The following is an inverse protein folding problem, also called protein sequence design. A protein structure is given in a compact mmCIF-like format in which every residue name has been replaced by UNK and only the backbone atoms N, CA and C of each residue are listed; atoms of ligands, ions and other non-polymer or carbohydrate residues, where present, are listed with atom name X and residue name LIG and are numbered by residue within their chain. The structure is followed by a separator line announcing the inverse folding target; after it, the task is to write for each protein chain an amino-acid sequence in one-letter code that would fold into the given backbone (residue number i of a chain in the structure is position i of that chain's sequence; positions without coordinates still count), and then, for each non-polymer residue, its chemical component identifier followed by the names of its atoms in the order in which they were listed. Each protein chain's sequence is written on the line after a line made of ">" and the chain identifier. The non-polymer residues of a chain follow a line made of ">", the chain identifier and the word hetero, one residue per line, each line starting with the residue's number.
data_IF_385607558787
#
_entry.id   IF_385607558787
#
_cell.length_a   1.000
_cell.length_b   1.000
_cell.length_c   1.000
_cell.angle_alpha   90.00
_cell.angle_beta   90.00
_cell.angle_gamma   90.00
#
_symmetry.space_group_name_H-M   'P 1'
#
loop_
_entity.id
_entity.type
_entity.pdbx_description
1 polymer ?
#
# COMPACT_ATOMS: atom_id res chain seq x y z
N UNK A 1 10.92 15.52 6.82
CA UNK A 1 10.76 13.92 6.18
C UNK A 1 10.42 13.67 4.68
N UNK A 2 9.29 14.63 4.69
CA UNK A 2 8.63 15.03 2.75
C UNK A 2 9.89 15.18 1.89
N UNK A 3 11.04 16.15 2.27
CA UNK A 3 12.11 16.89 1.19
C UNK A 3 12.70 15.80 1.25
N UNK A 4 13.44 14.53 2.29
CA UNK A 4 14.05 13.81 1.41
C UNK A 4 13.39 12.47 1.21
N UNK A 5 12.06 12.77 1.15
CA UNK A 5 11.32 11.50 1.04
C UNK A 5 11.03 12.12 -0.85
N UNK A 6 11.25 13.27 -1.12
CA UNK A 6 11.12 14.05 -2.30
C UNK A 6 12.09 13.82 -3.34
N UNK A 7 13.52 13.85 -2.58
CA UNK A 7 15.15 13.38 -3.39
C UNK A 7 15.25 11.86 -3.10
N UNK A 8 14.66 10.69 -2.84
CA UNK A 8 14.73 9.74 -2.81
C UNK A 8 14.34 9.07 -3.84
N UNK A 9 12.25 9.66 -4.11
CA UNK A 9 11.14 9.58 -5.10
C UNK A 9 11.86 9.68 -6.09
N UNK A 10 12.75 10.71 -6.50
CA UNK A 10 13.21 11.20 -7.81
C UNK A 10 14.62 10.38 -8.31
N UNK A 11 15.35 10.07 -7.49
CA UNK A 11 16.36 9.48 -7.59
C UNK A 11 15.80 7.67 -7.92
N UNK A 12 14.58 7.37 -7.59
CA UNK A 12 13.66 5.91 -8.15
C UNK A 12 13.06 6.33 -9.65
N UNK A 13 12.32 7.51 -9.71
CA UNK A 13 10.51 7.92 -10.49
C UNK A 13 10.52 8.84 -11.56
N UNK A 14 11.81 9.64 -10.84
CA UNK A 14 12.27 11.07 -11.68
C UNK A 14 12.59 10.99 -13.37
N UNK A 15 12.78 10.19 -13.53
CA UNK A 15 12.55 9.71 -15.34
C UNK A 15 11.06 9.60 -16.08
N UNK A 16 10.42 9.14 -15.05
CA UNK A 16 8.79 8.60 -15.32
C UNK A 16 7.71 8.98 -15.12
N UNK A 17 8.44 10.32 -14.09
CA UNK A 17 7.40 11.18 -13.23
C UNK A 17 7.92 12.51 -12.69
N UNK A 18 6.94 13.22 -13.26
CA UNK A 18 7.91 15.11 -12.93
C UNK A 18 7.79 15.40 -11.43
N UNK A 19 8.87 16.00 -11.31
CA UNK A 19 9.12 16.54 -10.03
C UNK A 19 7.94 16.94 -9.13
N UNK A 20 7.08 17.79 -9.82
CA UNK A 20 5.88 18.55 -9.76
C UNK A 20 4.90 17.39 -9.22
N UNK A 21 4.66 16.30 -9.74
CA UNK A 21 3.64 15.21 -9.31
C UNK A 21 4.29 14.19 -8.47
N UNK A 22 5.89 13.78 -8.56
CA UNK A 22 6.46 13.08 -7.33
C UNK A 22 6.09 13.67 -6.19
N UNK A 23 6.52 15.24 -5.61
CA UNK A 23 6.12 15.73 -4.78
C UNK A 23 4.75 15.74 -4.49
N UNK A 24 3.52 16.01 -5.05
CA UNK A 24 2.30 16.07 -4.60
C UNK A 24 1.78 14.45 -3.70
N UNK A 25 2.53 13.38 -4.66
CA UNK A 25 1.76 12.44 -4.22
C UNK A 25 2.79 11.98 -2.66
N UNK A 26 4.59 12.47 -3.09
CA UNK A 26 5.08 11.95 -1.35
C UNK A 26 4.32 13.20 -0.33
N UNK A 27 3.81 13.75 -0.18
CA UNK A 27 3.33 14.79 0.78
C UNK A 27 2.37 14.27 0.51
N UNK A 28 1.51 13.95 0.04
CA UNK A 28 -0.32 13.42 0.46
C UNK A 28 0.29 11.98 1.18
N UNK A 29 1.63 10.91 0.57
CA UNK A 29 1.53 9.58 0.97
C UNK A 29 2.23 9.92 2.67
N UNK A 30 2.76 11.07 2.58
CA UNK A 30 3.39 11.12 4.59
C UNK A 30 2.87 12.39 5.08
N UNK A 31 1.91 12.49 5.20
CA UNK A 31 0.67 13.05 5.93
C UNK A 31 0.61 12.63 7.57
N UNK A 32 1.60 12.10 8.39
CA UNK A 32 2.03 11.52 9.29
C UNK A 32 3.57 11.75 10.11
N UNK A 33 3.52 11.91 10.91
CA UNK A 33 5.20 11.42 11.80
C UNK A 33 5.38 10.14 11.75
N UNK A 34 7.13 10.17 11.99
CA UNK A 34 8.32 9.27 12.08
C UNK A 34 8.58 9.41 12.54
N UNK A 35 8.77 9.57 14.22
CA UNK A 35 9.79 9.76 15.15
C UNK A 35 10.93 8.97 15.58
N UNK A 36 12.23 9.49 15.91
CA UNK A 36 13.29 8.67 15.90
C UNK A 36 13.17 8.48 17.56
N UNK A 37 12.44 7.78 18.18
CA UNK A 37 12.80 7.84 19.57
C UNK A 37 13.42 7.29 20.56
N UNK A 38 14.28 8.02 21.47
CA UNK A 38 15.66 6.88 22.18
C UNK A 38 14.80 6.24 23.28
N UNK A 39 15.28 4.57 23.24
CA UNK A 39 14.59 3.97 24.35
C UNK A 39 16.07 3.90 25.60
N UNK A 40 16.91 3.63 25.28
CA UNK A 40 18.09 3.90 25.68
C UNK A 40 19.43 3.97 25.11
N UNK A 41 20.67 4.52 25.82
CA UNK A 41 21.99 4.46 25.16
C UNK A 41 22.28 3.88 23.94
N UNK A 42 22.38 4.75 22.89
CA UNK A 42 22.67 3.76 21.37
C UNK A 42 22.07 3.33 21.49
N UNK A 43 20.17 2.97 21.96
CA UNK A 43 18.92 2.87 21.12
C UNK A 43 18.24 3.35 20.90
N UNK A 44 17.73 2.98 19.63
CA UNK A 44 16.41 4.08 19.31
C UNK A 44 15.44 3.31 18.89
N UNK A 45 14.17 3.91 19.01
CA UNK A 45 12.68 3.11 18.19
C UNK A 45 12.51 4.09 16.95
N UNK A 46 12.23 3.40 15.56
CA UNK A 46 11.53 4.55 14.79
C UNK A 46 10.45 4.11 14.65
N UNK A 47 9.31 4.83 15.08
CA UNK A 47 8.08 4.81 15.37
C UNK A 47 7.55 5.06 13.56
N UNK A 48 6.96 3.57 13.43
CA UNK A 48 6.47 3.65 11.94
C UNK A 48 5.26 3.33 11.89
N UNK A 49 4.12 3.71 12.51
CA UNK A 49 2.95 3.41 13.17
C UNK A 49 1.83 4.60 13.64
N UNK A 50 2.06 6.18 13.26
CA UNK A 50 1.80 6.69 13.19
C UNK A 50 0.23 7.04 12.03
N UNK A 51 0.78 6.58 11.08
CA UNK A 51 -0.31 6.46 9.78
C UNK A 51 -1.43 6.03 10.17
N UNK A 52 -2.81 5.96 9.20
CA UNK A 52 -3.66 5.85 9.14
C UNK A 52 -4.27 4.52 9.64
N UNK A 53 -3.57 3.20 9.74
CA UNK A 53 -3.42 1.61 9.98
C UNK A 53 -2.75 1.86 11.29
N UNK A 54 -2.41 2.27 11.59
CA UNK A 54 -1.22 2.20 12.53
C UNK A 54 0.24 1.09 12.59
N UNK A 55 0.44 0.78 11.29
CA UNK A 55 1.74 0.00 10.48
C UNK A 55 2.16 0.55 9.86
N UNK A 56 3.69 0.44 9.46
CA UNK A 56 4.76 0.48 8.93
C UNK A 56 4.27 0.57 7.42
N UNK A 57 3.11 -0.32 6.92
CA UNK A 57 2.85 -0.66 5.69
C UNK A 57 2.20 0.62 5.56
N UNK A 58 1.85 1.59 5.74
CA UNK A 58 0.92 2.92 5.68
C UNK A 58 2.15 3.84 4.36
N UNK A 59 2.88 3.83 4.69
CA UNK A 59 3.96 4.54 3.78
C UNK A 59 4.06 3.58 2.69
N UNK A 60 4.46 2.56 2.14
CA UNK A 60 4.21 2.08 0.74
C UNK A 60 3.11 1.61 0.45
N UNK A 61 1.91 1.38 0.84
CA UNK A 61 0.79 1.48 0.25
C UNK A 61 -0.05 2.82 0.26
N UNK A 62 0.21 3.38 0.32
CA UNK A 62 -0.14 4.74 0.41
C UNK A 62 0.59 5.57 -0.96
N UNK A 63 1.27 5.18 -0.99
CA UNK A 63 2.78 6.27 -2.23
C UNK A 63 2.16 4.97 -3.24
N UNK A 64 2.26 3.88 -3.48
CA UNK A 64 1.68 2.99 -4.78
C UNK A 64 -0.21 3.50 -5.32
N UNK A 65 -0.98 3.76 -3.74
CA UNK A 65 -1.84 4.08 -4.37
C UNK A 65 -2.09 5.46 -5.04
N UNK A 66 -1.06 6.46 -4.56
CA UNK A 66 -1.78 8.14 -5.44
C UNK A 66 -0.63 7.84 -7.17
N UNK A 67 0.46 6.56 -6.95
CA UNK A 67 1.21 6.62 -8.10
C UNK A 67 0.22 5.54 -9.03
N UNK A 68 -0.02 4.59 -8.54
CA UNK A 68 -1.53 3.86 -9.49
C UNK A 68 -2.48 4.65 -10.13
N UNK A 69 -3.26 5.50 -8.99
CA UNK A 69 -3.95 6.82 -9.09
C UNK A 69 -3.49 7.66 -10.31
N UNK A 70 -2.19 7.84 -10.27
CA UNK A 70 -1.68 8.79 -11.56
C UNK A 70 -1.66 8.38 -12.53
N UNK A 71 -1.10 6.83 -12.59
CA UNK A 71 -1.07 6.23 -14.11
C UNK A 71 -2.34 6.10 -14.42
N UNK A 72 -3.34 5.95 -14.34
CA UNK A 72 -4.75 5.28 -14.04
C UNK A 72 -5.34 6.63 -15.00
N UNK A 73 -4.89 7.56 -14.31
CA UNK A 73 -5.69 9.25 -14.99
C UNK A 73 -4.80 9.83 -16.37
N UNK A 74 -3.30 9.20 -16.29
CA UNK A 74 -2.58 9.27 -18.10
C UNK A 74 -3.09 8.96 -18.59
N UNK A 75 -3.12 7.15 -18.32
CA UNK A 75 -3.12 6.28 -19.40
C UNK A 75 -4.63 6.70 -20.23
N UNK A 76 -5.81 6.91 -19.36
CA UNK A 76 -7.03 6.70 -19.63
C UNK A 76 -7.61 5.16 -19.56
N UNK A 77 -6.95 4.66 -18.54
CA UNK A 77 -7.21 3.19 -17.90
C UNK A 77 -8.77 3.12 -17.49
N UNK A 78 -10.10 2.50 -17.66
CA UNK A 78 -10.95 2.66 -17.00
C UNK A 78 -10.94 2.52 -15.67
N UNK A 79 -10.62 0.94 -15.31
CA UNK A 79 -10.72 0.50 -14.03
C UNK A 79 -9.63 -0.63 -13.87
N UNK A 80 -9.09 -0.93 -12.73
CA UNK A 80 -7.88 -1.89 -12.25
C UNK A 80 -8.68 -1.88 -11.17
N UNK A 81 -8.31 -3.57 -10.64
CA UNK A 81 -8.54 -4.07 -9.66
C UNK A 81 -7.52 -4.97 -9.25
N UNK A 82 -6.83 -4.40 -7.98
CA UNK A 82 -6.22 -4.70 -7.11
C UNK A 82 -6.27 -5.86 -6.32
N UNK A 83 -5.98 -6.54 -6.18
CA UNK A 83 -5.72 -7.90 -5.48
C UNK A 83 -4.86 -8.03 -3.90
N UNK A 84 -5.40 -8.29 -3.51
CA UNK A 84 -4.30 -8.46 -1.90
C UNK A 84 -4.36 -9.49 -1.01
N UNK A 85 -3.94 -10.78 -0.78
CA UNK A 85 -3.81 -11.39 0.33
C UNK A 85 -3.41 -10.94 1.14
N UNK A 86 -3.30 -10.70 2.73
CA UNK A 86 -3.67 -10.18 4.17
C UNK A 86 -3.57 -11.33 5.09
N UNK A 87 -3.06 -11.35 6.25
CA UNK A 87 -2.96 -11.72 7.72
C UNK A 87 -3.33 -10.51 8.51
N UNK A 88 -3.78 -9.59 8.12
CA UNK A 88 -3.73 -8.40 8.91
C UNK A 88 -3.57 -6.80 8.39
N UNK A 89 -2.25 -6.16 8.61
CA UNK A 89 -2.07 -5.09 8.44
C UNK A 89 -1.56 -5.10 7.13
N UNK A 90 -1.11 -5.46 6.16
CA UNK A 90 -1.35 -5.41 4.47
C UNK A 90 -2.72 -4.91 4.20
N UNK A 91 -3.69 -5.83 4.91
CA UNK A 91 -5.12 -5.38 4.37
C UNK A 91 -5.54 -3.88 4.49
N UNK A 92 -5.14 -3.91 5.54
CA UNK A 92 -5.49 -2.35 6.41
C UNK A 92 -4.66 -1.56 5.59
N UNK A 93 -3.96 -1.54 5.49
CA UNK A 93 -3.11 -0.50 4.79
C UNK A 93 -3.03 -0.11 3.59
N UNK A 94 -3.17 -1.31 2.44
CA UNK A 94 -3.46 -1.16 0.98
C UNK A 94 -5.05 -0.75 0.93
N UNK A 95 -6.25 -1.55 2.21
CA UNK A 95 -7.60 -1.02 2.10
C UNK A 95 -7.65 0.62 2.05
N UNK A 96 -6.99 1.03 3.54
CA UNK A 96 -6.90 2.75 3.55
C UNK A 96 -6.07 3.77 2.70
N UNK A 97 -5.31 3.24 2.10
CA UNK A 97 -4.13 3.84 1.21
C UNK A 97 -5.19 4.06 -0.74
N UNK A 98 -5.97 2.79 -0.34
CA UNK A 98 -6.69 2.97 -2.06
C UNK A 98 -8.14 3.30 -1.92
N UNK A 99 -8.39 3.38 -0.60
CA UNK A 99 -9.81 4.32 -1.02
C UNK A 99 -10.10 5.15 -1.49
N UNK A 100 -11.58 5.24 -1.56
CA UNK A 100 -11.60 6.28 -2.75
C UNK A 100 -11.16 7.05 -3.94
N UNK A 101 -10.03 5.98 -4.12
CA UNK A 101 -9.03 5.95 -5.53
C UNK A 101 -10.08 5.58 -6.81
N UNK A 102 -10.20 7.25 -7.36
CA UNK A 102 -11.18 6.67 -8.55
C UNK A 102 -10.26 5.70 -9.81
N UNK A 103 -11.48 4.72 -10.36
CA UNK A 103 -11.15 3.72 -11.68
C UNK A 103 -10.36 2.20 -11.08
N UNK A 104 -10.11 2.47 -9.30
CA UNK A 104 -9.41 1.42 -8.94
C UNK A 104 -10.55 0.75 -7.78
N UNK A 105 -10.60 -0.60 -7.80
CA UNK A 105 -11.15 -1.60 -6.74
C UNK A 105 -9.76 -2.44 -6.52
N UNK A 106 -10.31 -2.59 -4.96
CA UNK A 106 -10.01 -3.46 -3.88
C UNK A 106 -10.33 -4.77 -3.83
N UNK A 107 -9.79 -6.05 -3.77
CA UNK A 107 -10.08 -6.98 -3.60
C UNK A 107 -8.90 -7.60 -2.30
N UNK A 108 -9.58 -7.57 -0.83
CA UNK A 108 -8.45 -7.60 0.37
C UNK A 108 -9.06 -9.67 0.35
N UNK A 109 -8.52 -10.46 0.69
CA UNK A 109 -8.81 -11.95 0.88
C UNK A 109 -7.97 -11.78 2.02
N UNK A 110 -8.79 -12.69 2.52
CA UNK A 110 -8.09 -13.28 4.11
C UNK A 110 -8.45 -14.22 5.36
N UNK A 111 -8.11 -15.07 5.48
CA UNK A 111 -8.27 -16.33 6.60
C UNK A 111 -9.27 -15.86 7.41
N UNK A 112 -10.26 -16.88 7.68
CA UNK A 112 -11.40 -16.75 8.25
C UNK A 112 -11.26 -17.10 9.62
N UNK A 113 -11.10 -16.31 10.59
CA UNK A 113 -10.96 -16.34 12.21
C UNK A 113 -9.53 -16.18 12.47
N UNK A 114 -8.33 -15.73 11.21
CA UNK A 114 -7.16 -15.79 11.70
C UNK A 114 -6.47 -14.46 11.56
N UNK A 115 -7.24 -13.18 11.16
CA UNK A 115 -7.17 -12.07 11.68
C UNK A 115 -7.48 -11.28 12.54
N UNK A 116 -7.01 -10.79 13.21
CA UNK A 116 -7.24 -10.01 14.85
C UNK A 116 -8.39 -8.78 14.77
N UNK A 117 -9.47 -8.91 15.16
CA UNK A 117 -11.12 -7.85 15.28
C UNK A 117 -10.80 -6.57 14.61
N UNK A 118 -9.24 -5.90 15.42
CA UNK A 118 -8.95 -4.25 14.85
C UNK A 118 -8.73 -4.66 13.46
N UNK A 119 -7.80 -5.51 13.07
CA UNK A 119 -7.40 -5.17 11.64
C UNK A 119 -8.50 -5.49 10.44
N UNK A 120 -9.02 -6.99 11.05
CA UNK A 120 -10.31 -6.88 10.43
C UNK A 120 -11.29 -5.66 9.99
N UNK A 121 -11.29 -5.01 11.03
CA UNK A 121 -12.34 -3.77 11.07
C UNK A 121 -11.55 -2.95 10.34
N UNK A 122 -10.64 -2.49 10.22
CA UNK A 122 -9.84 -1.72 9.52
C UNK A 122 -10.08 -1.86 8.08
N UNK A 123 -10.32 -2.97 7.56
CA UNK A 123 -10.67 -3.26 5.74
C UNK A 123 -12.22 -3.82 5.44
N UNK A 124 -13.01 -4.19 6.68
CA UNK A 124 -14.13 -4.84 6.30
C UNK A 124 -15.18 -3.68 6.21
N UNK A 125 -14.88 -2.88 7.17
CA UNK A 125 -15.80 -1.21 7.38
C UNK A 125 -15.92 0.26 6.63
N UNK A 126 -14.92 -0.20 5.33
CA UNK A 126 -14.87 0.60 4.60
C UNK A 126 -15.77 1.14 3.76
N UNK A 127 -16.45 0.07 2.64
CA UNK A 127 -16.88 -0.02 1.89
C UNK A 127 -16.65 0.71 0.77
N UNK A 128 -17.52 1.64 -0.28
CA UNK A 128 -16.81 2.21 -1.95
C UNK A 128 -16.23 1.31 -2.32
N UNK A 129 -15.04 1.58 -3.00
CA UNK A 129 -14.29 0.76 -3.66
C UNK A 129 -13.59 -0.55 -3.00
N UNK A 130 -13.99 -0.78 -1.71
CA UNK A 130 -12.98 -1.83 -1.41
C UNK A 130 -13.93 -3.08 -0.97
N UNK A 131 -13.73 -4.03 -1.48
CA UNK A 131 -14.55 -5.40 -0.87
C UNK A 131 -13.11 -6.07 -0.07
N UNK A 132 -13.87 -6.93 0.56
CA UNK A 132 -13.25 -7.78 1.78
C UNK A 132 -13.79 -9.46 1.45
N UNK A 133 -13.29 -10.14 1.34
CA UNK A 133 -12.99 -11.73 0.47
C UNK A 133 -13.28 -12.43 1.98
N UNK A 134 -13.62 -13.14 2.63
CA UNK A 134 -13.40 -13.88 3.82
C UNK A 134 -13.07 -15.16 3.29
N UNK A 135 -11.73 -16.11 3.45
CA UNK A 135 -11.61 -17.23 2.73
C UNK A 135 -11.53 -18.08 4.37
N UNK A 136 -12.40 -19.29 3.71
CA UNK A 136 -12.59 -20.49 4.68
C UNK A 136 -11.25 -21.21 4.01
N UNK A 137 -10.06 -21.06 4.91
CA UNK A 137 -8.67 -21.74 4.93
C UNK A 137 -7.94 -20.74 5.49
N UNK A 138 -6.60 -21.18 5.10
CA UNK A 138 -5.25 -20.23 5.47
C UNK A 138 -4.74 -18.79 4.68
N UNK A 139 -3.73 -18.73 5.32
CA UNK A 139 -3.06 -17.27 4.16
C UNK A 139 -2.66 -17.72 3.01
N UNK A 140 -2.16 -19.12 3.20
CA UNK A 140 -1.44 -19.67 2.22
C UNK A 140 -2.19 -20.00 0.76
N UNK A 141 -3.87 -20.18 1.42
CA UNK A 141 -4.68 -20.59 0.49
C UNK A 141 -5.12 -19.23 -0.11
N UNK A 142 -5.41 -17.85 0.59
CA UNK A 142 -5.46 -16.26 0.20
C UNK A 142 -4.40 -16.58 -0.45
N UNK A 143 -2.93 -16.46 -0.43
CA UNK A 143 -1.99 -16.39 -1.46
C UNK A 143 -1.86 -17.09 -2.72
N UNK A 144 -2.66 -18.61 -2.66
CA UNK A 144 -3.20 -19.55 -4.29
C UNK A 144 -4.06 -18.41 -4.41
N UNK A 145 -4.98 -18.22 -4.58
CA UNK A 145 -6.19 -17.96 -4.45
C UNK A 145 -6.10 -16.63 -5.67
N UNK A 146 -4.92 -15.24 -5.40
CA UNK A 146 -4.22 -14.75 -5.78
C UNK A 146 -3.37 -15.00 -6.88
N UNK A 147 -2.44 -15.65 -6.87
CA UNK A 147 -1.61 -16.43 -7.63
C UNK A 147 -2.64 -16.69 -9.22
N UNK A 148 -3.65 -17.65 -8.53
CA UNK A 148 -4.33 -18.13 -9.56
C UNK A 148 -5.01 -17.57 -10.42
N UNK A 149 -5.74 -15.87 -10.18
CA UNK A 149 -6.59 -14.90 -10.71
C UNK A 149 -5.75 -14.81 -11.61
N UNK A 150 -4.21 -14.34 -11.27
CA UNK A 150 -2.84 -13.67 -12.42
C UNK A 150 -2.58 -14.80 -13.56
N UNK A 151 -2.87 -16.07 -13.47
CA UNK A 151 -3.36 -16.72 -14.32
C UNK A 151 -4.34 -17.23 -15.52
N UNK A 152 -5.20 -16.89 -14.53
CA UNK A 152 -6.80 -16.91 -14.93
C UNK A 152 -7.03 -16.13 -15.97
N UNK A 153 -7.26 -16.93 -17.67
CA UNK A 153 -7.02 -16.65 -18.92
C UNK A 153 -8.72 -15.26 -18.83
N UNK A 154 -9.71 -15.74 -18.28
CA UNK A 154 -10.96 -15.33 -18.39
C UNK A 154 -10.89 -14.49 -17.52
N UNK A 155 -10.37 -14.36 -16.53
CA UNK A 155 -10.23 -13.38 -15.50
C UNK A 155 -9.20 -12.01 -15.92
N UNK A 156 -8.42 -12.35 -16.65
CA UNK A 156 -7.34 -11.31 -17.32
C UNK A 156 -7.93 -10.49 -19.07
N UNK A 157 -8.76 -11.42 -19.42
CA UNK A 157 -9.65 -10.81 -20.39
C UNK A 157 -10.55 -10.05 -20.13
N UNK A 158 -11.07 -10.00 -19.09
CA UNK A 158 -12.06 -9.48 -18.86
C UNK A 158 -12.11 -7.77 -17.70
N UNK A 159 -10.63 -8.18 -17.03
CA UNK A 159 -9.92 -7.36 -15.87
C UNK A 159 -8.73 -6.82 -15.66
N UNK A 160 -8.52 -5.85 -15.74
CA UNK A 160 -7.07 -5.36 -15.53
C UNK A 160 -6.44 -5.47 -14.28
N UNK A 161 -5.65 -6.76 -13.55
CA UNK A 161 -5.26 -7.25 -12.50
C UNK A 161 -3.69 -6.74 -12.29
N UNK A 162 -3.57 -6.04 -10.87
CA UNK A 162 -2.35 -6.01 -10.60
C UNK A 162 -2.28 -6.14 -8.93
N UNK A 163 -1.27 -6.67 -8.26
CA UNK A 163 -1.41 -6.53 -6.82
C UNK A 163 -0.86 -5.59 -6.20
N UNK A 164 -0.95 -5.68 -4.52
CA UNK A 164 -0.17 -4.60 -3.81
C UNK A 164 0.37 -5.61 -2.70
N UNK A 165 0.66 -6.75 -3.11
CA UNK A 165 1.68 -7.51 -2.60
C UNK A 165 3.14 -6.68 -1.91
N UNK A 166 4.15 -7.05 -1.55
CA UNK A 166 5.40 -6.53 -0.98
C UNK A 166 6.10 -6.97 -2.15
N UNK A 167 5.90 -7.31 -2.93
CA UNK A 167 6.55 -7.93 -4.66
C UNK A 167 6.37 -6.45 -5.45
N UNK A 168 5.60 -5.76 -5.10
CA UNK A 168 5.08 -4.54 -5.93
C UNK A 168 6.22 -3.41 -5.91
N UNK A 169 7.19 -3.17 -6.61
CA UNK A 169 8.17 -2.35 -6.78
C UNK A 169 7.59 -1.01 -6.37
N UNK A 170 6.54 -0.55 -6.75
CA UNK A 170 5.89 0.62 -6.23
C UNK A 170 5.53 1.12 -4.81
N UNK A 171 5.50 -0.56 -4.18
CA UNK A 171 5.32 -0.35 -2.63
C UNK A 171 6.75 -0.68 -1.47
N UNK A 172 7.58 -1.39 -2.25
CA UNK A 172 8.84 -1.77 -1.36
C UNK A 172 9.96 -0.62 -1.92
N UNK A 173 10.08 0.47 -3.09
CA UNK A 173 10.90 1.57 -2.72
C UNK A 173 10.52 2.67 -1.92
N UNK A 174 9.07 2.90 -1.24
CA UNK A 174 9.07 3.84 -0.57
C UNK A 174 9.24 3.88 0.70
N UNK A 175 9.45 2.17 1.30
CA UNK A 175 10.21 2.20 2.33
C UNK A 175 11.17 2.60 2.29
N UNK A 176 12.62 3.00 1.63
CA UNK A 176 13.86 3.62 2.25
C UNK A 176 13.35 4.80 2.43
N UNK A 177 12.56 5.71 2.41
CA UNK A 177 12.29 6.75 2.51
C UNK A 177 12.64 7.32 4.66
N UNK A 178 11.59 6.30 5.25
CA UNK A 178 12.46 6.07 6.27
C UNK A 178 13.12 5.89 6.67
N UNK A 179 14.63 5.67 5.94
CA UNK A 179 15.70 4.96 6.65
C UNK A 179 16.94 6.00 6.29
N UNK A 180 16.24 6.94 5.10
CA UNK A 180 17.56 8.04 5.14
C UNK A 180 16.51 9.36 6.17
N UNK A 181 15.41 9.07 6.30
CA UNK A 181 14.85 10.28 7.41
C UNK A 181 15.60 9.76 9.18
N UNK A 182 15.42 8.70 9.13
CA UNK A 182 15.88 8.20 10.56
C UNK A 182 17.40 8.37 10.81
N UNK A 183 17.97 8.72 9.45
CA UNK A 183 19.61 8.85 9.77
C UNK A 183 19.90 10.25 9.93
N UNK A 184 18.67 11.19 9.04
CA UNK A 184 19.10 12.36 9.33
C UNK A 184 18.41 13.05 10.72
N UNK A 185 17.94 12.47 11.74
CA UNK A 185 17.21 12.38 13.13
C UNK A 185 18.74 12.27 14.10
#
# INVERSE_FOLDING_TARGET
>A
FQEIACQVAEAFFGEDISEDTLRQIVFDTLSFEVPLVKVKENIYSLELFHGPTHAFKDVGARFMARLLGYFIREQREKEVHVLVATSGDTGSAVANGFLGVNGIHVHVLYPKGKVSEIQEKQFTTLGQNITALEIDGTFDDCQALVKAAFTDKELNENLVLTSANSINVARFLPQAFYYFYAYAQ
#
